data_IF_157021548112
#
_entry.id   IF_157021548112
#
_cell.length_a   1.000
_cell.length_b   1.000
_cell.length_c   1.000
_cell.angle_alpha   90.00
_cell.angle_beta   90.00
_cell.angle_gamma   90.00
#
_symmetry.space_group_name_H-M   'P 1'
#
loop_
_entity.id
_entity.type
_entity.pdbx_description
1 polymer ?
#
# COMPACT_ATOMS: atom_id res chain seq x y z
N UNK A 1 12.61 -2.89 33.62
CA UNK A 1 11.94 -1.74 32.34
C UNK A 1 12.68 -1.91 31.14
N UNK A 2 13.88 -1.52 31.49
CA UNK A 2 14.97 -1.65 30.13
C UNK A 2 15.29 -3.12 29.45
N UNK A 3 15.17 -3.89 30.05
CA UNK A 3 15.18 -5.27 29.51
C UNK A 3 13.24 -5.88 28.55
N UNK A 4 12.25 -4.91 28.53
CA UNK A 4 10.82 -5.13 27.50
C UNK A 4 11.18 -4.20 26.96
N UNK A 5 12.37 -2.86 27.24
CA UNK A 5 12.32 -2.19 25.94
C UNK A 5 13.04 -3.00 24.54
N UNK A 6 14.55 -3.37 25.20
CA UNK A 6 15.09 -4.42 24.51
C UNK A 6 14.27 -5.75 24.09
N UNK A 7 13.22 -6.46 24.48
CA UNK A 7 12.81 -7.17 24.42
C UNK A 7 11.34 -7.03 23.11
N UNK A 8 10.97 -5.52 23.00
CA UNK A 8 10.11 -4.98 22.56
C UNK A 8 11.33 -4.16 21.11
N UNK A 9 12.35 -4.20 20.85
CA UNK A 9 12.62 -4.06 19.71
C UNK A 9 13.33 -4.83 19.39
N UNK A 10 13.81 -6.16 19.80
CA UNK A 10 13.53 -7.63 19.01
C UNK A 10 12.20 -7.96 18.41
N UNK A 11 11.01 -8.03 19.04
CA UNK A 11 9.73 -8.37 18.68
C UNK A 11 9.42 -7.41 17.32
N UNK A 12 9.70 -5.79 17.51
CA UNK A 12 9.47 -4.82 16.17
C UNK A 12 10.62 -5.70 15.12
N UNK A 13 11.67 -6.10 15.26
CA UNK A 13 12.73 -6.84 14.21
C UNK A 13 12.11 -7.67 13.32
N UNK A 14 11.56 -8.69 14.43
CA UNK A 14 10.88 -9.51 13.85
C UNK A 14 9.63 -9.34 13.07
N UNK A 15 8.80 -8.74 13.79
CA UNK A 15 7.72 -8.49 13.05
C UNK A 15 7.70 -7.46 11.50
N UNK A 16 8.81 -6.49 11.76
CA UNK A 16 9.38 -6.03 10.31
C UNK A 16 9.92 -7.58 8.75
N UNK A 17 10.77 -8.22 10.14
CA UNK A 17 11.05 -9.16 8.85
C UNK A 17 9.52 -10.28 8.42
N UNK A 18 8.79 -10.74 9.34
CA UNK A 18 7.51 -11.50 9.25
C UNK A 18 6.89 -10.05 7.81
N UNK A 19 6.36 -9.29 8.34
CA UNK A 19 6.00 -7.99 6.78
C UNK A 19 6.57 -7.80 5.52
N UNK A 20 8.08 -7.81 5.16
CA UNK A 20 8.58 -8.15 4.36
C UNK A 20 7.90 -8.98 3.45
N UNK A 21 8.36 -10.25 4.27
CA UNK A 21 8.25 -11.81 3.59
C UNK A 21 6.52 -11.67 2.79
N UNK A 22 5.47 -10.96 3.79
CA UNK A 22 3.95 -11.01 3.29
C UNK A 22 4.06 -10.00 2.72
N UNK A 23 4.66 -9.09 2.35
CA UNK A 23 4.49 -8.34 1.37
C UNK A 23 4.79 -8.54 -0.08
N UNK A 24 5.80 -9.48 0.08
CA UNK A 24 6.60 -9.94 -1.25
C UNK A 24 5.40 -11.25 -1.68
N UNK A 25 5.12 -12.01 -0.77
CA UNK A 25 3.64 -12.96 -1.17
C UNK A 25 3.13 -12.19 -2.15
N UNK A 26 2.13 -11.16 -1.45
CA UNK A 26 1.28 -10.57 -1.80
C UNK A 26 1.33 -9.89 -3.62
N UNK A 27 2.93 -9.30 -3.30
CA UNK A 27 3.36 -9.27 -4.89
C UNK A 27 3.38 -10.30 -5.94
N UNK A 28 3.93 -11.54 -5.79
CA UNK A 28 3.69 -12.70 -6.05
C UNK A 28 1.94 -12.89 -6.77
N UNK A 29 1.39 -12.88 -5.69
CA UNK A 29 -0.16 -13.30 -5.86
C UNK A 29 -0.95 -11.78 -6.90
N UNK A 30 -0.18 -10.78 -7.08
CA UNK A 30 -0.62 -9.65 -7.64
C UNK A 30 -0.10 -10.13 -9.54
N UNK A 31 1.24 -10.59 -9.08
CA UNK A 31 1.64 -11.50 -10.46
C UNK A 31 0.66 -12.04 -10.91
N UNK A 32 0.75 -13.26 -10.37
CA UNK A 32 0.23 -13.99 -10.82
C UNK A 32 -2.14 -14.14 -11.08
N UNK A 33 -2.16 -12.94 -10.36
CA UNK A 33 -3.74 -12.35 -10.77
C UNK A 33 -4.76 -12.91 -10.05
N UNK A 34 -4.07 -13.50 -9.21
CA UNK A 34 -5.16 -14.48 -7.64
C UNK A 34 -5.13 -13.38 -6.60
N UNK A 35 -6.73 -12.75 -6.62
CA UNK A 35 -7.23 -11.61 -6.00
C UNK A 35 -7.79 -12.27 -4.88
N UNK A 36 -8.14 -13.76 -4.75
CA UNK A 36 -8.21 -14.10 -3.70
C UNK A 36 -7.33 -14.23 -2.68
N UNK A 37 -6.33 -14.81 -2.83
CA UNK A 37 -5.15 -15.25 -2.53
C UNK A 37 -4.32 -13.67 -1.77
N UNK A 38 -4.79 -12.68 -2.25
CA UNK A 38 -4.20 -11.01 -2.12
C UNK A 38 -5.09 -10.71 -0.69
N UNK A 39 -6.33 -10.91 -1.26
CA UNK A 39 -7.37 -10.43 0.30
C UNK A 39 -6.73 -11.34 1.27
N UNK A 40 -6.07 -12.56 1.57
CA UNK A 40 -6.17 -13.16 2.51
C UNK A 40 -4.93 -12.84 3.39
N UNK A 41 -3.59 -12.46 2.30
CA UNK A 41 -2.56 -11.67 3.08
C UNK A 41 -2.45 -10.06 3.43
N UNK A 42 -3.46 -9.58 2.58
CA UNK A 42 -4.32 -8.00 2.86
C UNK A 42 -4.33 -7.69 4.50
N UNK A 43 -4.80 -8.85 4.75
CA UNK A 43 -6.13 -8.68 6.36
C UNK A 43 -4.50 -8.99 7.52
N UNK A 44 -3.76 -10.37 7.20
CA UNK A 44 -2.15 -10.20 7.60
C UNK A 44 -1.71 -9.27 8.09
N UNK A 45 -1.40 -8.97 6.71
CA UNK A 45 -0.69 -7.56 6.77
C UNK A 45 -1.25 -6.05 7.35
N UNK A 46 -2.13 -5.95 7.29
CA UNK A 46 -3.01 -4.97 8.27
C UNK A 46 -3.41 -5.31 9.71
N UNK A 47 -3.15 -6.37 10.20
CA UNK A 47 -3.29 -6.55 11.44
C UNK A 47 -2.31 -6.92 12.26
N UNK A 48 -0.54 -7.21 11.10
CA UNK A 48 0.60 -6.98 11.51
C UNK A 48 1.19 -5.28 11.83
N UNK A 49 0.36 -4.84 11.06
CA UNK A 49 0.77 -3.16 11.46
C UNK A 49 0.10 -2.90 12.21
N UNK A 50 -0.98 -2.98 12.69
CA UNK A 50 -1.25 -2.71 13.70
C UNK A 50 -0.92 -3.33 14.91
N UNK A 51 -0.19 -4.46 15.23
CA UNK A 51 0.36 -4.74 16.55
C UNK A 51 1.74 -4.10 16.19
N UNK A 52 2.40 -3.90 15.45
CA UNK A 52 3.77 -3.04 15.42
C UNK A 52 3.65 -1.53 15.58
N UNK A 53 1.99 -0.89 15.51
CA UNK A 53 1.98 0.22 15.89
C UNK A 53 1.73 0.42 17.35
N UNK A 54 0.75 -0.34 18.11
CA UNK A 54 1.04 -0.60 19.48
C UNK A 54 1.75 -1.05 20.26
N UNK A 55 2.93 -1.75 19.77
CA UNK A 55 3.98 -1.87 20.60
C UNK A 55 4.84 -0.90 20.32
N UNK A 56 4.71 -0.19 19.06
CA UNK A 56 5.63 1.44 19.36
C UNK A 56 5.28 2.62 19.98
N UNK A 57 3.82 2.36 20.28
CA UNK A 57 3.36 3.16 21.42
C UNK A 57 3.26 2.64 22.37
N UNK A 58 3.36 1.95 22.94
CA UNK A 58 3.61 1.17 24.08
C UNK A 58 5.11 1.21 25.12
N UNK A 59 6.44 1.29 23.61
CA UNK A 59 7.29 1.61 23.91
C UNK A 59 7.55 2.44 24.00
N UNK A 60 7.26 3.85 23.23
CA UNK A 60 7.54 5.09 23.79
C UNK A 60 7.09 5.40 24.97
N UNK A 61 5.82 5.24 25.47
CA UNK A 61 5.37 5.13 26.74
C UNK A 61 6.34 4.86 27.80
N UNK A 62 6.73 3.43 27.96
CA UNK A 62 7.87 3.15 28.49
C UNK A 62 8.91 3.81 29.08
N UNK A 63 9.57 4.41 27.58
CA UNK A 63 10.48 5.51 27.78
C UNK A 63 10.34 6.65 28.14
N UNK A 64 9.36 7.35 28.06
CA UNK A 64 8.72 8.86 28.38
C UNK A 64 8.82 8.35 30.26
N UNK A 65 8.34 7.13 30.36
CA UNK A 65 8.23 6.99 32.08
C UNK A 65 9.83 7.02 32.57
N UNK A 66 10.35 6.17 31.81
CA UNK A 66 11.92 6.73 32.01
C UNK A 66 12.78 7.58 32.60
N UNK A 67 13.08 8.29 30.65
CA UNK A 67 13.59 9.72 30.79
C UNK A 67 12.74 10.57 30.51
N UNK A 68 11.96 11.28 31.26
CA UNK A 68 11.02 12.50 31.17
C UNK A 68 11.32 13.67 30.02
N UNK A 69 12.69 13.53 29.63
CA UNK A 69 13.25 14.46 28.66
C UNK A 69 13.54 13.63 27.45
N UNK A 70 13.91 12.26 27.16
CA UNK A 70 13.26 11.64 25.96
C UNK A 70 12.41 11.55 25.23
N UNK A 71 12.32 12.35 24.19
CA UNK A 71 11.66 12.66 22.92
C UNK A 71 11.43 11.50 22.28
N UNK A 72 13.22 11.01 22.09
CA UNK A 72 12.98 10.16 20.86
C UNK A 72 13.89 8.95 21.38
N UNK A 73 13.71 7.83 20.98
CA UNK A 73 15.02 6.17 21.13
C UNK A 73 16.38 6.72 21.16
N UNK A 74 16.64 7.26 20.19
CA UNK A 74 18.11 7.74 20.30
C UNK A 74 18.60 8.47 21.83
N UNK A 75 17.62 8.99 22.30
CA UNK A 75 17.95 9.99 23.39
C UNK A 75 17.69 8.84 24.80
N UNK A 76 17.16 8.11 24.81
CA UNK A 76 17.22 6.78 25.44
C UNK A 76 18.35 6.03 25.37
N UNK A 77 19.11 5.67 24.37
CA UNK A 77 20.35 5.16 24.14
C UNK A 77 21.51 6.20 24.60
N UNK A 78 21.69 7.37 24.48
CA UNK A 78 22.40 7.84 25.73
C UNK A 78 22.27 7.75 26.89
N UNK A 79 21.39 7.57 27.53
CA UNK A 79 20.72 6.68 29.36
C UNK A 79 21.34 5.49 29.19
N UNK A 80 22.08 4.54 28.31
CA UNK A 80 22.71 3.63 28.42
C UNK A 80 24.20 3.52 28.90
N UNK A 81 24.56 2.46 29.91
CA UNK A 81 26.05 2.51 29.72
C UNK A 81 26.99 2.23 28.24
N UNK A 82 27.89 3.08 28.95
CA UNK A 82 28.75 2.88 27.39
C UNK A 82 28.82 1.76 26.26
N UNK A 83 29.34 0.40 27.56
CA UNK A 83 29.32 -0.96 27.01
C UNK A 83 28.03 -1.05 25.86
N UNK A 84 27.11 -0.82 26.13
CA UNK A 84 25.45 -1.62 25.74
C UNK A 84 25.32 -0.10 24.59
N UNK A 85 25.97 1.05 24.53
CA UNK A 85 25.23 1.89 23.31
C UNK A 85 25.64 1.43 21.89
N UNK A 86 26.53 0.69 21.55
CA UNK A 86 27.14 0.40 20.37
C UNK A 86 26.23 -0.39 19.69
N UNK A 87 25.82 -1.61 20.62
CA UNK A 87 24.86 -2.73 20.50
C UNK A 87 23.38 -2.04 20.04
N UNK A 88 23.17 -1.19 21.07
CA UNK A 88 21.84 -0.59 21.26
C UNK A 88 21.49 0.66 19.93
N UNK A 89 22.78 1.03 19.51
CA UNK A 89 22.38 1.88 18.10
C UNK A 89 22.82 1.08 16.61
N UNK A 90 23.48 -0.56 16.53
CA UNK A 90 23.10 -1.23 15.03
C UNK A 90 21.41 -1.96 15.55
N UNK A 91 21.02 -2.42 16.47
CA UNK A 91 19.59 -3.07 16.14
C UNK A 91 18.83 -1.25 15.65
N UNK A 92 19.01 -0.38 16.12
CA UNK A 92 18.37 0.75 15.57
C UNK A 92 18.47 1.10 13.90
N UNK A 93 19.67 0.66 13.66
CA UNK A 93 19.85 0.88 12.36
C UNK A 93 19.55 -0.57 11.49
N UNK A 94 19.45 -1.28 12.54
CA UNK A 94 19.20 -2.87 11.50
C UNK A 94 16.87 -2.55 11.63
N UNK A 95 16.91 -1.89 12.43
CA UNK A 95 15.74 -1.83 12.40
C UNK A 95 14.75 -0.93 11.11
N UNK A 96 15.49 0.47 11.36
CA UNK A 96 15.85 1.04 10.15
C UNK A 96 15.75 0.89 9.15
N UNK A 97 16.98 -0.38 8.34
CA UNK A 97 16.92 -1.10 7.29
C UNK A 97 15.78 -1.77 6.64
N UNK A 98 15.55 -2.62 8.03
CA UNK A 98 14.09 -3.52 7.64
C UNK A 98 12.78 -2.60 7.09
N UNK A 99 12.37 -1.30 8.01
CA UNK A 99 11.10 -0.54 7.69
C UNK A 99 11.53 -0.18 6.53
N UNK A 100 12.51 0.59 5.99
CA UNK A 100 12.48 0.88 4.73
C UNK A 100 12.58 0.09 3.05
N UNK A 101 13.08 -1.18 3.56
CA UNK A 101 12.67 -2.61 2.75
C UNK A 101 11.32 -2.68 2.52
N UNK A 102 10.40 -2.91 4.02
CA UNK A 102 8.94 -2.80 3.81
C UNK A 102 8.21 -1.56 3.00
N UNK A 103 8.73 -0.47 3.30
CA UNK A 103 8.44 0.52 2.25
C UNK A 103 8.29 0.66 1.02
N UNK A 104 9.64 -0.22 0.72
CA UNK A 104 9.82 -0.46 -0.55
C UNK A 104 8.94 -1.23 -1.16
N UNK A 105 8.86 -2.50 -0.20
CA UNK A 105 7.84 -3.60 -1.22
C UNK A 105 7.04 -2.92 -1.22
N UNK A 106 6.05 -2.16 -0.41
CA UNK A 106 4.58 -2.02 -0.20
C UNK A 106 4.38 -0.52 -1.15
N UNK A 107 5.63 -0.28 -1.58
CA UNK A 107 5.00 0.79 -2.75
C UNK A 107 5.48 0.01 -3.93
N UNK A 108 5.62 -1.39 -4.23
CA UNK A 108 6.21 -2.15 -5.32
C UNK A 108 4.47 -2.72 -5.85
N UNK A 109 4.02 -2.93 -4.17
CA UNK A 109 2.81 -3.42 -5.05
C UNK A 109 1.43 -2.93 -4.84
N UNK A 110 1.60 -1.17 -4.21
CA UNK A 110 0.71 -0.48 -4.81
C UNK A 110 0.83 -0.02 -6.45
N UNK A 111 2.10 0.27 -6.65
CA UNK A 111 2.32 0.43 -8.08
C UNK A 111 1.52 -0.98 -8.94
N UNK A 112 1.89 -1.74 -8.65
CA UNK A 112 1.56 -3.01 -9.64
C UNK A 112 -0.16 -3.36 -9.42
N UNK A 113 -0.79 -3.03 -8.16
CA UNK A 113 -2.27 -3.02 -8.07
C UNK A 113 -2.81 -1.86 -8.75
N UNK A 114 -2.27 -0.50 -8.77
CA UNK A 114 -2.65 0.69 -9.75
C UNK A 114 -2.62 0.43 -11.11
N UNK A 115 -1.47 -0.22 -11.60
CA UNK A 115 -1.70 -0.69 -13.03
C UNK A 115 -2.19 -1.69 -13.62
N UNK A 116 -2.62 -2.73 -12.59
CA UNK A 116 -3.28 -3.71 -12.82
C UNK A 116 -4.60 -3.00 -12.98
N UNK A 117 -5.27 -2.50 -12.07
CA UNK A 117 -6.20 -1.62 -11.64
C UNK A 117 -7.05 -0.71 -13.55
N UNK A 118 -5.31 -0.14 -13.76
CA UNK A 118 -5.73 0.67 -14.92
C UNK A 118 -5.82 -0.37 -16.77
N UNK A 119 -5.25 -1.12 -16.58
CA UNK A 119 -5.16 -2.34 -17.83
C UNK A 119 -6.92 -2.77 -17.62
N UNK A 120 -7.68 -3.66 -16.12
CA UNK A 120 -8.53 -3.99 -16.03
C UNK A 120 -9.87 -2.54 -16.46
N UNK A 121 -9.66 -1.25 -16.45
CA UNK A 121 -10.57 -0.36 -16.83
C UNK A 121 -10.37 -0.33 -18.34
N UNK A 122 -9.15 -0.47 -19.15
CA UNK A 122 -9.11 -0.18 -20.20
C UNK A 122 -10.20 -1.42 -21.36
N UNK A 123 -9.20 -2.59 -20.84
CA UNK A 123 -10.31 -3.53 -20.62
C UNK A 123 -11.69 -3.95 -21.14
N UNK A 124 -11.72 -2.96 -20.40
CA UNK A 124 -13.67 -2.56 -20.07
C UNK A 124 -14.53 -1.61 -20.99
N UNK A 125 -13.60 -0.61 -20.94
CA UNK A 125 -13.65 0.43 -21.88
C UNK A 125 -13.94 -0.22 -23.86
N UNK A 126 -12.80 -0.84 -23.70
CA UNK A 126 -12.79 -1.53 -24.97
C UNK A 126 -13.93 -2.29 -25.32
N UNK A 127 -13.92 -3.75 -24.12
CA UNK A 127 -15.09 -4.16 -23.95
C UNK A 127 -16.57 -3.75 -24.34
N UNK A 128 -16.88 -2.33 -23.72
CA UNK A 128 -18.05 -1.95 -23.60
C UNK A 128 -17.68 -1.22 -25.26
N UNK A 129 -16.79 -0.48 -25.55
CA UNK A 129 -17.00 -0.27 -26.90
C UNK A 129 -17.14 -1.07 -28.04
N UNK A 130 -17.15 -2.25 -27.96
CA UNK A 130 -17.52 -3.44 -29.16
C UNK A 130 -18.64 -4.05 -28.65
N UNK A 131 -19.47 -4.27 -27.77
CA UNK A 131 -20.65 -4.24 -27.63
C UNK A 131 -21.53 -3.02 -27.95
N UNK A 132 -21.28 -2.26 -27.61
CA UNK A 132 -22.11 -1.40 -28.08
C UNK A 132 -21.52 -0.09 -28.92
N UNK A 133 -21.71 -0.48 -30.46
CA UNK A 133 -20.98 0.34 -31.46
C UNK A 133 -21.49 2.13 -31.60
N UNK A 134 -20.68 2.87 -31.06
CA UNK A 134 -21.43 4.00 -31.11
C UNK A 134 -21.85 4.31 -32.80
N UNK A 135 -21.76 3.59 -33.67
CA UNK A 135 -22.28 3.71 -35.16
C UNK A 135 -23.56 2.66 -35.31
N UNK A 136 -24.94 3.57 -34.89
CA UNK A 136 -25.71 3.27 -35.83
C UNK A 136 -25.79 3.75 -37.48
N UNK A 137 -24.92 3.19 -37.85
CA UNK A 137 -24.57 3.20 -39.33
C UNK A 137 -25.25 1.86 -39.93
N UNK A 138 -26.42 1.25 -39.26
CA UNK A 138 -26.89 0.71 -39.94
C UNK A 138 -27.66 0.68 -41.18
N UNK A 139 -27.41 0.06 -42.31
CA UNK A 139 -28.11 0.38 -43.62
C UNK A 139 -29.75 0.12 -43.19
N UNK A 140 -30.80 0.85 -43.42
CA UNK A 140 -32.11 0.63 -43.43
C UNK A 140 -32.79 -0.43 -44.35
N UNK A 141 -33.81 -1.53 -43.85
CA UNK A 141 -34.08 -2.47 -44.50
C UNK A 141 -34.16 -2.34 -46.01
N UNK A 142 -33.98 -1.01 -46.37
CA UNK A 142 -34.44 -0.26 -48.10
C UNK A 142 -32.73 0.52 -48.12
N UNK A 143 -31.58 0.14 -47.88
CA UNK A 143 -30.47 0.24 -48.36
C UNK A 143 -30.24 1.52 -48.49
N UNK A 144 -30.84 2.74 -47.82
CA UNK A 144 -30.27 3.59 -47.71
C UNK A 144 -29.52 3.98 -46.12
N UNK A 145 -28.44 4.83 -46.81
CA UNK A 145 -27.23 5.46 -45.62
C UNK A 145 -28.10 6.92 -44.96
N UNK A 146 -28.38 7.21 -43.91
CA UNK A 146 -28.54 8.29 -43.70
C UNK A 146 -27.29 9.72 -43.20
N UNK A 147 -27.43 10.05 -44.23
CA UNK A 147 -26.42 11.22 -43.87
C UNK A 147 -26.78 12.26 -42.83
N UNK A 148 -26.48 12.26 -41.67
CA UNK A 148 -26.84 12.91 -40.38
C UNK A 148 -25.59 14.06 -40.47
N UNK A 149 -26.19 15.22 -40.79
CA UNK A 149 -25.80 16.39 -40.55
C UNK A 149 -25.73 16.54 -39.02
N UNK A 150 -24.49 16.01 -38.22
CA UNK A 150 -24.38 16.94 -37.18
C UNK A 150 -24.35 18.37 -36.70
N UNK A 151 -25.54 19.15 -37.02
CA UNK A 151 -25.43 20.55 -36.91
C UNK A 151 -26.11 20.55 -35.13
N UNK A 152 -25.28 20.83 -34.64
CA UNK A 152 -26.03 21.37 -33.26
C UNK A 152 -26.80 22.91 -33.19
N UNK A 153 -27.93 22.60 -32.99
CA UNK A 153 -28.99 23.99 -33.16
C UNK A 153 -29.36 23.77 -31.84
N UNK A 154 -28.88 24.57 -30.95
CA UNK A 154 -29.28 25.06 -29.54
C UNK A 154 -30.03 26.51 -30.10
N UNK A 155 -31.44 26.44 -30.17
CA UNK A 155 -32.28 27.49 -30.36
C UNK A 155 -32.54 27.79 -31.62
N UNK A 156 -33.53 27.47 -32.41
CA UNK A 156 -34.08 27.85 -33.45
C UNK A 156 -35.86 28.00 -32.78
N UNK A 157 -36.26 29.38 -32.33
CA UNK A 157 -37.68 30.13 -32.02
C UNK A 157 -37.60 31.18 -32.07
N UNK A 158 -37.97 31.81 -32.96
CA UNK A 158 -38.46 33.35 -32.67
C UNK A 158 -39.61 33.59 -32.77
N UNK A 159 -40.58 34.05 -32.52
CA UNK A 159 -41.91 34.79 -32.20
C UNK A 159 -42.98 33.74 -33.05
#
# INVERSE_FOLDING_TARGET
MKRRILDSLNRQKNALSLLASLLGEEFSYLRQGNPQAVSGIELSVQDLLRQITSERVEMKSMIQAMAPGAARLTAFIQTLPEAERPEAAALLEELDRREQNCATLAAKNFELALALHDQSRKLLTFLHGKINPEQKETYTARGKFPKTKRGAAILQGRL
#
